data_IF_867187501746
#
_entry.id   IF_867187501746
#
_cell.length_a   1.000
_cell.length_b   1.000
_cell.length_c   1.000
_cell.angle_alpha   90.00
_cell.angle_beta   90.00
_cell.angle_gamma   90.00
#
_symmetry.space_group_name_H-M   'P 1'
#
loop_
_entity.id
_entity.type
_entity.pdbx_description
1 polymer ?
#
# COMPACT_ATOMS: atom_id res chain seq x y z
N UNK A 1 60.89 -25.93 16.08
CA UNK A 1 61.78 -25.98 14.60
C UNK A 1 60.50 -24.75 14.16
N UNK A 2 61.23 -23.36 14.08
CA UNK A 2 60.14 -22.14 13.65
C UNK A 2 60.78 -22.48 11.85
N UNK A 3 59.87 -21.84 10.99
CA UNK A 3 60.62 -20.44 10.10
C UNK A 3 59.14 -20.56 9.36
N UNK A 4 59.00 -18.99 9.20
CA UNK A 4 58.92 -17.81 8.86
C UNK A 4 58.64 -17.61 7.43
N UNK A 5 57.58 -16.58 6.98
CA UNK A 5 57.98 -15.27 6.79
C UNK A 5 57.56 -15.62 5.46
N UNK A 6 56.98 -14.58 4.79
CA UNK A 6 57.17 -13.88 3.54
C UNK A 6 56.18 -12.65 3.17
N UNK A 7 56.51 -11.62 4.08
CA UNK A 7 56.50 -10.35 2.95
C UNK A 7 58.16 -10.26 2.66
N UNK A 8 57.95 -9.25 1.59
CA UNK A 8 57.02 -7.84 1.39
C UNK A 8 57.59 -7.69 0.11
N UNK A 9 56.93 -6.34 -0.50
CA UNK A 9 57.21 -5.24 -1.33
C UNK A 9 58.28 -4.82 -2.40
N UNK A 10 57.77 -3.84 -2.58
CA UNK A 10 58.61 -3.07 -3.74
C UNK A 10 59.07 -2.95 -4.94
N UNK A 11 58.82 -2.26 -6.20
CA UNK A 11 58.68 -0.80 -6.17
C UNK A 11 58.26 -0.92 -7.80
N UNK A 12 57.14 0.62 -7.91
CA UNK A 12 57.56 2.01 -8.16
C UNK A 12 58.84 2.34 -9.37
N UNK A 13 57.72 2.82 -10.23
CA UNK A 13 58.39 3.91 -11.46
C UNK A 13 58.83 2.93 -12.53
N UNK A 14 58.60 3.68 -13.77
CA UNK A 14 57.68 4.81 -14.18
C UNK A 14 58.60 4.83 -15.95
N UNK A 15 57.36 5.43 -16.55
CA UNK A 15 57.73 6.31 -18.09
C UNK A 15 58.74 4.94 -19.28
N UNK A 16 58.91 5.37 -20.06
CA UNK A 16 58.28 6.30 -21.96
C UNK A 16 57.89 5.48 -22.61
N UNK A 17 57.18 6.16 -23.50
CA UNK A 17 57.54 6.60 -24.82
C UNK A 17 57.77 5.65 -25.84
N UNK A 18 57.38 5.02 -26.78
CA UNK A 18 57.42 5.75 -28.34
C UNK A 18 56.86 4.81 -29.39
N UNK A 19 56.25 5.32 -30.22
CA UNK A 19 55.72 5.48 -32.05
C UNK A 19 56.39 4.06 -32.17
N UNK A 20 55.32 3.42 -33.20
CA UNK A 20 55.51 2.99 -34.62
C UNK A 20 54.20 2.13 -35.15
N UNK A 21 53.88 2.43 -36.04
CA UNK A 21 53.42 1.65 -36.75
C UNK A 21 52.13 0.56 -36.88
N UNK A 22 50.92 1.86 -37.85
CA UNK A 22 49.83 1.10 -38.70
C UNK A 22 50.30 0.20 -39.12
N UNK A 23 49.16 -1.19 -39.62
CA UNK A 23 49.06 -1.45 -40.91
C UNK A 23 47.46 -1.47 -41.25
N UNK A 24 46.67 -0.85 -42.18
CA UNK A 24 45.66 -0.58 -42.29
C UNK A 24 45.13 -2.19 -43.19
N UNK A 25 43.70 -2.37 -42.52
CA UNK A 25 42.80 -3.16 -43.59
C UNK A 25 41.30 -2.84 -43.16
N UNK A 26 40.66 -2.16 -44.44
CA UNK A 26 38.94 -2.35 -44.94
C UNK A 26 38.26 -1.57 -44.18
N UNK A 27 37.25 -0.54 -44.79
CA UNK A 27 36.27 0.29 -44.68
C UNK A 27 35.19 -0.33 -44.55
N UNK A 28 34.27 -0.70 -43.68
CA UNK A 28 32.79 -0.76 -43.70
C UNK A 28 32.28 0.60 -43.57
N UNK A 29 30.98 0.75 -43.67
CA UNK A 29 30.12 2.05 -43.90
C UNK A 29 29.26 1.96 -42.23
N UNK A 30 29.54 3.27 -41.68
CA UNK A 30 28.58 3.49 -40.97
C UNK A 30 27.19 2.73 -40.45
N UNK A 31 26.69 2.18 -39.85
CA UNK A 31 25.31 1.87 -39.40
C UNK A 31 24.73 2.98 -38.48
N UNK A 32 23.39 3.30 -38.51
CA UNK A 32 23.38 4.64 -38.18
C UNK A 32 22.99 4.13 -36.84
N UNK A 33 23.42 4.50 -35.61
CA UNK A 33 23.52 3.68 -34.42
C UNK A 33 22.58 4.90 -33.67
N UNK A 34 21.02 3.28 -33.35
CA UNK A 34 19.92 4.37 -32.16
C UNK A 34 20.59 4.55 -31.54
N UNK A 35 20.07 5.47 -30.92
CA UNK A 35 20.15 6.54 -29.02
C UNK A 35 19.98 4.71 -28.15
N UNK A 36 20.91 4.91 -27.33
CA UNK A 36 20.74 3.64 -26.24
C UNK A 36 19.15 3.48 -25.45
N UNK A 37 18.72 3.20 -25.04
CA UNK A 37 17.29 2.93 -24.09
C UNK A 37 17.80 4.18 -23.49
N UNK A 38 16.65 5.25 -22.99
CA UNK A 38 17.08 5.66 -22.13
C UNK A 38 16.95 5.14 -20.46
N UNK A 39 17.88 4.28 -19.63
CA UNK A 39 17.98 3.36 -18.56
C UNK A 39 17.18 4.53 -17.92
N UNK A 40 16.36 3.70 -17.22
CA UNK A 40 15.03 4.69 -15.90
C UNK A 40 15.99 4.52 -14.79
N UNK A 41 15.92 5.67 -13.98
CA UNK A 41 16.94 6.43 -13.15
C UNK A 41 15.90 5.53 -11.94
N UNK A 42 16.78 5.51 -10.58
CA UNK A 42 16.09 4.03 -9.89
C UNK A 42 14.94 5.01 -9.39
N UNK A 43 14.40 3.83 -8.39
CA UNK A 43 13.16 4.51 -7.93
C UNK A 43 13.08 5.00 -6.70
N UNK A 44 12.45 6.20 -6.25
CA UNK A 44 12.71 6.71 -4.64
C UNK A 44 12.17 5.74 -3.31
N UNK A 45 13.15 6.05 -2.67
CA UNK A 45 13.03 5.32 -1.67
C UNK A 45 12.00 6.28 -0.86
N UNK A 46 11.35 5.65 0.33
CA UNK A 46 10.33 6.15 1.35
C UNK A 46 11.14 7.05 2.52
N UNK A 47 12.28 7.30 2.00
CA UNK A 47 13.04 8.29 3.05
C UNK A 47 13.52 9.80 2.40
N UNK A 48 13.79 9.22 0.93
CA UNK A 48 13.80 10.21 -0.01
C UNK A 48 12.19 11.18 -0.29
N UNK A 49 11.59 10.13 -0.04
CA UNK A 49 9.86 11.12 -0.09
C UNK A 49 9.87 11.80 1.23
N UNK A 50 10.16 11.45 2.18
CA UNK A 50 10.21 11.89 3.67
C UNK A 50 11.40 13.42 3.46
N UNK A 51 12.46 13.51 2.63
CA UNK A 51 13.32 14.62 2.49
C UNK A 51 12.79 15.15 1.47
N UNK A 52 12.00 14.58 0.57
CA UNK A 52 11.76 15.71 -0.27
C UNK A 52 10.49 16.15 -0.07
N UNK A 53 9.61 16.13 0.97
CA UNK A 53 8.32 16.81 1.51
C UNK A 53 9.05 17.88 2.78
N UNK A 54 10.48 17.54 3.58
CA UNK A 54 10.97 18.45 4.13
C UNK A 54 11.27 19.48 3.12
N UNK A 55 12.40 19.37 2.56
CA UNK A 55 12.82 20.36 1.51
C UNK A 55 11.52 21.25 0.84
N UNK A 56 10.71 21.05 -0.07
CA UNK A 56 10.07 21.34 -0.41
C UNK A 56 9.06 22.20 0.78
N UNK A 57 8.71 21.63 1.95
CA UNK A 57 8.31 22.39 2.92
C UNK A 57 9.00 23.59 3.46
N UNK A 58 10.11 23.57 3.24
CA UNK A 58 11.43 24.69 3.99
C UNK A 58 10.94 25.74 2.87
N UNK A 59 11.20 25.59 1.39
CA UNK A 59 11.27 26.54 0.48
C UNK A 59 9.98 27.12 0.38
N UNK A 60 8.82 26.34 0.45
CA UNK A 60 7.62 26.77 0.78
C UNK A 60 7.44 27.87 1.49
N UNK A 61 7.55 28.10 2.57
CA UNK A 61 7.55 28.53 3.55
C UNK A 61 8.59 30.09 3.57
N UNK A 62 9.65 29.60 2.88
CA UNK A 62 10.80 30.84 2.55
C UNK A 62 9.80 31.97 2.55
N UNK A 63 9.35 33.36 3.44
CA UNK A 63 8.46 34.35 2.52
C UNK A 63 8.88 35.23 1.66
N UNK A 64 10.51 35.37 2.05
CA UNK A 64 11.43 36.30 1.27
C UNK A 64 11.25 36.19 -0.32
N UNK A 65 11.57 35.31 -0.83
CA UNK A 65 11.84 34.70 -2.17
C UNK A 65 10.40 33.89 -2.57
N UNK A 66 9.34 33.98 -1.49
CA UNK A 66 7.66 33.11 -2.18
C UNK A 66 6.83 34.18 -3.27
N UNK A 67 7.15 35.68 -3.54
CA UNK A 67 6.78 36.68 -4.00
C UNK A 67 6.89 36.53 -5.47
N UNK A 68 6.18 35.67 -6.73
CA UNK A 68 7.11 35.85 -8.21
C UNK A 68 7.72 34.94 -8.64
N UNK A 69 7.98 33.84 -7.99
CA UNK A 69 9.09 32.94 -8.50
C UNK A 69 8.40 32.10 -9.20
N UNK A 70 9.25 31.79 -10.48
CA UNK A 70 9.26 31.27 -11.68
C UNK A 70 9.48 29.78 -11.04
N UNK A 71 8.57 28.68 -11.48
CA UNK A 71 8.26 26.96 -11.56
C UNK A 71 10.20 26.42 -11.17
N UNK A 72 10.95 26.85 -12.16
CA UNK A 72 12.03 26.18 -12.54
C UNK A 72 12.81 26.99 -11.29
N UNK A 73 13.43 27.63 -10.89
CA UNK A 73 13.87 28.11 -9.89
C UNK A 73 13.09 27.65 -8.29
N UNK A 74 11.69 27.24 -8.56
CA UNK A 74 11.46 26.79 -6.88
C UNK A 74 12.12 25.20 -6.57
N UNK A 75 12.15 25.01 -8.11
CA UNK A 75 12.31 23.27 -7.73
C UNK A 75 14.15 23.33 -8.11
N UNK A 76 14.74 23.99 -8.33
CA UNK A 76 16.04 24.38 -8.06
C UNK A 76 16.64 24.24 -6.57
N UNK A 77 15.60 25.32 -5.64
CA UNK A 77 16.19 25.32 -4.61
C UNK A 77 15.61 24.31 -4.03
N UNK A 78 14.19 23.29 -4.21
CA UNK A 78 14.12 21.99 -3.56
C UNK A 78 14.73 21.01 -3.90
N UNK A 79 15.64 21.10 -5.17
CA UNK A 79 17.04 20.39 -5.57
C UNK A 79 18.12 20.97 -5.12
N UNK A 80 18.54 21.68 -4.59
CA UNK A 80 19.80 22.24 -3.57
C UNK A 80 19.57 21.50 -2.04
N UNK A 81 18.60 21.74 -1.70
CA UNK A 81 17.87 21.43 -0.31
C UNK A 81 18.04 20.28 -0.23
N UNK A 82 17.32 19.62 -1.09
CA UNK A 82 17.43 17.58 -0.69
C UNK A 82 18.38 17.21 -0.99
N UNK A 83 19.50 17.48 -2.24
CA UNK A 83 21.21 17.29 -2.12
C UNK A 83 21.79 17.30 -0.70
N UNK A 84 21.82 18.66 -0.15
CA UNK A 84 22.37 18.82 1.17
C UNK A 84 22.01 17.31 2.36
N UNK A 85 20.82 17.07 2.18
CA UNK A 85 20.31 15.83 3.12
C UNK A 85 20.17 14.59 2.50
N UNK A 86 20.36 14.38 1.50
CA UNK A 86 20.40 13.10 0.89
C UNK A 86 21.83 12.39 0.23
N UNK A 87 22.62 11.58 0.76
CA UNK A 87 23.67 11.41 -0.04
C UNK A 87 23.39 10.12 -1.09
N UNK A 88 22.30 10.14 -1.95
CA UNK A 88 21.66 9.30 -2.49
C UNK A 88 22.48 9.55 -4.22
N UNK A 89 21.45 8.85 -5.25
CA UNK A 89 21.81 9.01 -6.42
C UNK A 89 21.18 10.62 -7.38
N UNK A 90 22.56 10.96 -7.70
CA UNK A 90 22.14 12.51 -8.53
C UNK A 90 20.90 12.09 -9.21
N UNK A 91 20.05 13.15 -8.31
CA UNK A 91 18.58 13.42 -9.13
C UNK A 91 18.51 14.44 -9.52
N UNK A 92 17.54 15.14 -10.29
CA UNK A 92 17.39 16.24 -11.50
C UNK A 92 16.15 16.97 -10.78
N UNK A 93 15.77 18.25 -10.87
CA UNK A 93 14.78 18.94 -10.15
C UNK A 93 13.23 18.47 -11.17
N UNK A 94 13.49 18.19 -12.46
CA UNK A 94 12.39 17.41 -12.89
C UNK A 94 11.86 15.84 -12.64
N UNK A 95 12.91 15.12 -12.30
CA UNK A 95 12.52 14.17 -11.23
C UNK A 95 12.06 14.46 -10.10
N UNK A 96 12.60 15.07 -9.05
CA UNK A 96 11.97 14.96 -8.10
C UNK A 96 10.38 16.32 -8.44
N UNK A 97 10.03 17.02 -9.08
CA UNK A 97 8.74 17.83 -9.78
C UNK A 97 7.82 16.43 -9.97
N UNK A 98 8.31 15.78 -10.86
CA UNK A 98 7.90 14.65 -11.24
C UNK A 98 6.90 12.89 -10.37
N UNK A 99 8.40 13.15 -9.14
CA UNK A 99 8.12 12.00 -7.73
C UNK A 99 7.26 12.79 -6.87
N UNK A 100 7.25 14.51 -6.85
CA UNK A 100 6.27 15.42 -5.93
C UNK A 100 5.09 14.96 -6.28
N UNK A 101 4.49 15.03 -7.71
CA UNK A 101 2.88 14.77 -8.14
C UNK A 101 2.24 14.32 -7.39
N UNK A 102 2.70 13.03 -7.27
CA UNK A 102 2.11 11.49 -6.92
C UNK A 102 1.86 11.28 -5.45
N UNK A 103 2.82 11.82 -4.30
CA UNK A 103 3.29 12.13 -3.13
C UNK A 103 2.18 13.13 -2.68
N UNK A 104 2.09 14.10 -3.27
CA UNK A 104 1.32 15.67 -2.67
C UNK A 104 0.14 15.25 -3.41
N UNK A 105 -0.50 14.44 -3.91
CA UNK A 105 -1.71 13.67 -3.86
C UNK A 105 -1.90 12.62 -3.47
N UNK A 106 -1.44 11.77 -3.11
CA UNK A 106 -1.49 10.46 -1.95
C UNK A 106 -1.80 11.16 -0.36
N UNK A 107 -0.81 12.60 -0.23
CA UNK A 107 -0.99 13.32 1.35
C UNK A 107 -2.19 14.26 1.26
N UNK A 108 -2.75 14.90 -0.06
CA UNK A 108 -4.03 15.47 0.26
C UNK A 108 -5.04 14.52 0.33
N UNK A 109 -5.31 13.57 -0.51
CA UNK A 109 -6.28 12.77 -0.41
C UNK A 109 -6.46 12.50 1.20
N UNK A 110 -5.22 11.65 1.54
CA UNK A 110 -5.17 11.58 2.85
C UNK A 110 -5.70 12.44 3.70
N UNK A 111 -5.10 13.62 3.98
CA UNK A 111 -6.01 15.31 4.85
C UNK A 111 -7.00 15.05 4.56
N UNK A 112 -7.38 14.98 3.23
CA UNK A 112 -9.29 14.91 3.03
C UNK A 112 -9.82 14.10 4.01
N UNK A 113 -9.50 12.78 3.84
CA UNK A 113 -9.96 11.71 4.09
C UNK A 113 -9.95 11.87 6.07
N UNK A 114 -8.48 12.19 7.00
CA UNK A 114 -8.66 12.41 7.94
C UNK A 114 -9.62 13.31 8.80
N UNK A 115 -9.31 14.45 8.07
CA UNK A 115 -9.71 15.63 8.34
C UNK A 115 -11.81 15.63 8.22
N UNK A 116 -12.22 14.82 7.55
CA UNK A 116 -13.67 14.29 7.62
C UNK A 116 -13.71 13.75 8.63
N UNK A 117 -12.92 12.83 9.45
CA UNK A 117 -12.90 11.97 10.40
C UNK A 117 -12.92 12.93 11.84
N UNK A 118 -11.91 13.77 11.78
CA UNK A 118 -11.41 15.15 12.90
C UNK A 118 -12.75 15.89 12.80
N UNK A 119 -13.75 16.25 12.21
CA UNK A 119 -14.70 17.27 12.27
C UNK A 119 -15.33 16.24 12.80
N UNK A 120 -16.31 15.35 12.95
CA UNK A 120 -17.50 14.44 13.02
C UNK A 120 -16.52 13.24 13.97
N UNK A 121 -15.96 13.43 14.83
CA UNK A 121 -15.73 12.15 15.37
C UNK A 121 -16.56 11.23 16.27
N UNK A 122 -16.70 9.71 15.83
CA UNK A 122 -17.61 9.19 16.45
C UNK A 122 -17.12 9.15 18.48
N UNK A 123 -17.81 8.89 18.98
CA UNK A 123 -18.09 9.09 20.69
C UNK A 123 -17.13 7.95 21.22
N UNK A 124 -15.74 9.10 22.20
CA UNK A 124 -14.96 7.80 22.52
C UNK A 124 -13.96 7.71 21.39
N UNK A 125 -13.76 8.61 20.06
CA UNK A 125 -12.93 7.62 19.06
C UNK A 125 -11.15 8.44 19.78
N UNK A 126 -10.35 7.74 19.57
CA UNK A 126 -8.87 8.48 19.81
C UNK A 126 -8.35 9.34 18.54
N UNK A 127 -7.67 9.85 18.30
CA UNK A 127 -6.78 10.51 17.36
C UNK A 127 -6.02 9.50 16.37
N UNK A 128 -5.81 8.14 17.47
CA UNK A 128 -5.14 6.70 16.73
C UNK A 128 -6.50 6.14 16.02
N UNK A 129 -7.29 6.12 16.51
CA UNK A 129 -8.40 5.74 15.53
C UNK A 129 -8.76 6.45 14.32
N UNK A 130 -8.59 7.88 14.42
CA UNK A 130 -9.17 8.00 13.34
C UNK A 130 -7.97 8.12 11.95
N UNK A 131 -6.14 7.99 12.87
CA UNK A 131 -5.42 7.64 11.44
C UNK A 131 -5.84 6.31 10.80
N UNK A 132 -6.25 5.33 11.67
CA UNK A 132 -6.93 3.88 11.65
C UNK A 132 -7.80 3.41 10.42
N UNK A 133 -9.19 4.40 10.85
CA UNK A 133 -9.92 4.61 10.09
C UNK A 133 -10.00 5.48 8.73
N UNK A 134 -8.91 6.58 8.65
CA UNK A 134 -8.41 7.26 7.46
C UNK A 134 -7.60 6.41 6.17
N UNK A 135 -6.76 5.65 7.08
CA UNK A 135 -6.02 4.25 5.75
C UNK A 135 -7.04 3.49 5.67
N UNK A 136 -8.06 2.84 6.33
CA UNK A 136 -9.14 2.02 5.75
C UNK A 136 -9.63 2.33 4.73
N UNK A 137 -10.30 3.99 4.66
CA UNK A 137 -10.64 4.85 3.76
C UNK A 137 -9.96 4.76 2.37
N UNK A 138 -8.60 4.94 2.96
CA UNK A 138 -7.97 5.51 1.55
C UNK A 138 -7.72 3.86 0.83
N UNK A 139 -7.34 2.87 1.64
CA UNK A 139 -7.25 1.98 0.72
C UNK A 139 -8.16 1.51 0.10
N UNK A 140 -9.51 1.62 0.37
CA UNK A 140 -10.70 1.43 -0.20
C UNK A 140 -11.09 2.50 -1.54
N UNK A 141 -10.36 3.32 -1.11
CA UNK A 141 -10.36 4.42 -2.70
C UNK A 141 -9.54 4.56 -3.25
N UNK A 142 -8.19 3.71 -3.09
CA UNK A 142 -6.65 3.82 -3.79
C UNK A 142 -6.72 2.33 -4.62
N UNK A 143 -7.12 1.60 -3.67
CA UNK A 143 -6.42 0.39 -3.70
C UNK A 143 -5.07 -0.06 -3.42
N UNK A 144 -4.30 1.22 -2.45
CA UNK A 144 -2.93 1.11 -1.94
C UNK A 144 -3.08 1.58 -0.42
N UNK A 145 -2.00 0.56 0.05
CA UNK A 145 -2.05 1.21 1.70
C UNK A 145 -1.45 2.67 1.11
N UNK A 146 -1.47 3.48 2.38
CA UNK A 146 -0.99 4.40 2.40
C UNK A 146 0.27 4.79 3.10
N UNK A 147 1.64 4.71 2.60
CA UNK A 147 2.81 5.01 3.13
C UNK A 147 3.90 6.07 3.31
N UNK A 148 3.10 7.24 2.77
CA UNK A 148 3.52 8.46 2.88
C UNK A 148 3.39 9.07 4.77
N UNK A 149 3.27 8.72 5.63
CA UNK A 149 2.96 8.56 6.83
C UNK A 149 3.46 10.20 7.06
N UNK A 150 5.53 9.64 7.28
CA UNK A 150 6.20 11.16 7.69
C UNK A 150 6.30 12.49 7.01
N UNK A 151 5.85 12.10 5.55
CA UNK A 151 5.67 13.20 4.71
C UNK A 151 4.44 13.66 5.22
N UNK A 152 3.38 13.34 5.02
CA UNK A 152 2.30 14.08 5.75
C UNK A 152 2.00 14.28 6.95
N UNK A 153 2.98 13.84 7.91
CA UNK A 153 2.71 14.65 8.54
C UNK A 153 3.52 16.26 8.92
N UNK A 154 4.59 16.22 7.94
CA UNK A 154 5.46 17.52 8.09
C UNK A 154 4.56 18.67 6.90
N UNK A 155 3.53 18.20 6.47
CA UNK A 155 2.95 18.58 5.08
C UNK A 155 1.05 19.16 5.70
N UNK A 156 1.30 18.57 6.51
CA UNK A 156 -0.24 18.81 7.15
C UNK A 156 -0.78 19.97 7.58
N UNK A 157 0.37 20.72 8.26
CA UNK A 157 0.43 21.62 8.86
C UNK A 157 0.83 23.25 8.22
N UNK A 158 1.07 23.15 6.82
CA UNK A 158 1.69 24.01 6.10
C UNK A 158 -0.05 24.63 5.84
N UNK A 159 0.17 26.22 5.70
CA UNK A 159 -1.11 26.53 4.62
C UNK A 159 -1.13 27.12 3.60
N UNK A 160 0.03 26.46 2.71
CA UNK A 160 -0.30 26.94 1.45
C UNK A 160 -0.33 25.36 0.89
N UNK A 161 -0.65 24.20 1.50
CA UNK A 161 -0.76 22.90 1.80
C UNK A 161 -2.32 22.30 2.06
N UNK A 162 -2.43 23.27 3.44
CA UNK A 162 -4.31 23.24 3.27
C UNK A 162 -4.53 23.80 2.17
N UNK A 163 -4.36 24.80 1.77
CA UNK A 163 -4.80 25.65 0.54
C UNK A 163 -5.04 24.22 -0.73
N UNK A 164 -3.89 23.47 -0.80
CA UNK A 164 -4.41 22.37 -2.14
C UNK A 164 -5.53 21.70 -2.27
N UNK A 165 -6.06 21.25 -0.41
CA UNK A 165 -6.72 20.66 -0.70
C UNK A 165 -8.07 20.90 -1.05
N UNK A 166 -8.60 22.67 -1.13
CA UNK A 166 -9.91 22.81 -1.36
C UNK A 166 -10.05 23.44 -2.44
N UNK A 167 -8.53 22.76 -3.54
CA UNK A 167 -8.78 23.25 -4.62
C UNK A 167 -9.55 22.33 -5.96
N UNK A 168 -9.48 20.93 -5.39
CA UNK A 168 -10.33 20.19 -6.12
C UNK A 168 -11.85 19.93 -6.26
N UNK A 169 -11.49 20.92 -7.41
CA UNK A 169 -12.59 20.23 -8.23
C UNK A 169 -12.94 19.36 -8.81
N UNK A 170 -13.41 18.01 -7.86
CA UNK A 170 -14.08 17.09 -8.65
C UNK A 170 -14.60 16.19 -7.78
N UNK A 171 -15.77 15.95 -7.17
CA UNK A 171 -16.77 14.74 -6.07
C UNK A 171 -17.69 15.54 -5.05
N UNK A 172 -18.46 16.58 -5.47
CA UNK A 172 -19.90 16.46 -5.30
C UNK A 172 -19.81 15.03 -4.86
N UNK A 173 -19.98 14.03 -3.59
CA UNK A 173 -20.82 13.62 -3.01
C UNK A 173 -22.10 13.53 -2.89
N UNK A 174 -23.30 12.94 -3.35
CA UNK A 174 -24.41 13.03 -3.45
C UNK A 174 -25.04 13.92 -2.32
N UNK A 175 -25.70 14.30 -2.49
CA UNK A 175 -27.12 14.94 -1.30
C UNK A 175 -27.47 14.31 -0.69
N UNK A 176 -27.61 14.06 0.74
CA UNK A 176 -28.24 13.26 1.09
C UNK A 176 -29.54 13.87 1.18
N UNK A 177 -31.27 13.30 0.41
CA UNK A 177 -32.07 13.94 0.67
C UNK A 177 -32.40 13.63 2.43
N UNK A 178 -32.31 15.24 3.39
CA UNK A 178 -33.00 15.37 4.41
C UNK A 178 -34.41 15.45 4.58
N UNK A 179 -35.25 14.81 4.56
CA UNK A 179 -36.83 14.92 4.70
C UNK A 179 -36.92 15.20 6.36
N UNK A 180 -37.99 16.81 6.10
CA UNK A 180 -38.31 17.24 6.98
C UNK A 180 -38.76 18.82 6.87
N UNK A 181 -39.96 18.90 6.26
CA UNK A 181 -41.01 20.24 6.69
C UNK A 181 -41.07 21.65 7.03
N UNK A 182 -41.13 22.29 5.84
CA UNK A 182 -42.06 23.13 5.87
C UNK A 182 -41.38 24.60 5.81
N UNK A 183 -41.56 26.23 4.76
CA UNK A 183 -43.10 26.33 4.90
C UNK A 183 -42.77 27.74 3.55
N UNK A 184 -43.78 27.63 3.04
CA UNK A 184 -44.01 28.29 1.31
C UNK A 184 -43.82 30.13 1.99
N UNK A 185 -44.00 31.07 0.66
CA UNK A 185 -44.65 30.62 -0.78
C UNK A 185 -43.62 31.52 -1.69
N UNK A 186 -44.18 31.60 -2.92
CA UNK A 186 -44.65 31.81 -4.05
C UNK A 186 -44.60 33.07 -4.59
N UNK A 187 -44.46 33.47 -6.20
CA UNK A 187 -44.54 34.40 -6.68
C UNK A 187 -44.46 33.93 -8.36
N UNK A 188 -45.14 33.18 -9.00
CA UNK A 188 -45.62 33.12 -10.18
C UNK A 188 -45.86 34.80 -10.68
N UNK A 189 -45.68 34.82 -12.33
CA UNK A 189 -46.35 35.13 -13.17
C UNK A 189 -46.25 34.37 -14.69
N UNK A 190 -46.92 33.69 -15.58
CA UNK A 190 -47.35 33.40 -16.50
C UNK A 190 -47.30 34.51 -17.37
N UNK A 191 -46.78 33.19 -18.83
CA UNK A 191 -47.00 33.74 -20.21
C UNK A 191 -47.18 34.79 -21.26
N UNK A 192 -46.68 34.64 -22.14
CA UNK A 192 -47.46 34.39 -23.35
C UNK A 192 -46.41 34.39 -24.72
N UNK A 193 -47.18 33.56 -25.23
CA UNK A 193 -46.90 33.12 -26.65
C UNK A 193 -46.20 32.40 -27.72
N UNK A 194 -46.88 31.22 -27.57
CA UNK A 194 -46.02 30.39 -29.33
C UNK A 194 -46.90 31.27 -30.67
N UNK A 195 -46.57 30.80 -32.18
CA UNK A 195 -46.79 29.56 -32.23
C UNK A 195 -45.73 29.37 -33.81
N UNK A 196 -45.22 28.10 -33.52
CA UNK A 196 -45.39 27.71 -35.69
C UNK A 196 -45.02 25.91 -35.82
N UNK A 197 -44.87 25.16 -36.03
CA UNK A 197 -44.75 24.54 -36.79
C UNK A 197 -44.29 22.70 -36.46
N UNK A 198 -45.14 21.91 -36.41
CA UNK A 198 -44.98 20.44 -36.28
C UNK A 198 -43.63 20.26 -37.78
N UNK A 199 -43.35 18.74 -37.58
CA UNK A 199 -44.17 17.35 -37.32
C UNK A 199 -42.78 16.68 -36.58
N UNK A 200 -43.29 15.38 -35.64
CA UNK A 200 -42.78 14.36 -35.56
C UNK A 200 -42.05 13.43 -36.42
N UNK A 201 -41.26 12.95 -36.76
CA UNK A 201 -40.34 12.33 -37.35
C UNK A 201 -39.47 10.42 -36.74
N UNK A 202 -39.74 9.48 -37.79
CA UNK A 202 -38.83 8.30 -37.24
C UNK A 202 -37.73 8.31 -36.68
N UNK A 203 -38.25 7.50 -35.30
CA UNK A 203 -36.86 7.01 -34.83
C UNK A 203 -35.66 6.50 -35.78
N UNK A 204 -35.09 7.36 -36.29
CA UNK A 204 -33.32 6.86 -36.56
C UNK A 204 -32.60 7.33 -35.38
N UNK A 205 -32.36 6.50 -34.61
CA UNK A 205 -31.40 7.07 -33.46
C UNK A 205 -30.15 7.11 -34.24
N UNK A 206 -29.88 8.08 -33.96
CA UNK A 206 -28.52 8.70 -34.76
C UNK A 206 -27.38 7.31 -34.34
N UNK A 207 -26.08 6.60 -34.39
CA UNK A 207 -25.43 5.75 -34.61
C UNK A 207 -24.58 6.70 -33.37
N UNK A 208 -24.18 6.05 -32.33
CA UNK A 208 -23.58 6.28 -31.31
C UNK A 208 -21.92 7.17 -31.80
N UNK A 209 -22.00 8.69 -31.81
CA UNK A 209 -20.75 9.31 -32.46
C UNK A 209 -19.58 7.98 -31.67
N UNK A 210 -18.78 8.36 -32.41
CA UNK A 210 -17.25 7.49 -32.49
C UNK A 210 -16.67 7.45 -30.88
N UNK A 211 -16.87 8.64 -30.31
CA UNK A 211 -16.23 9.01 -29.45
C UNK A 211 -17.29 8.25 -27.84
N UNK A 212 -18.72 8.54 -28.56
CA UNK A 212 -19.37 7.76 -27.02
C UNK A 212 -19.51 6.36 -27.02
N UNK A 213 -19.33 6.14 -28.40
CA UNK A 213 -19.07 4.42 -28.70
C UNK A 213 -17.90 3.74 -27.78
N UNK A 214 -16.98 4.19 -28.29
CA UNK A 214 -15.58 4.69 -27.22
C UNK A 214 -15.49 4.67 -25.85
N UNK A 215 -16.40 5.47 -25.04
CA UNK A 215 -16.43 5.54 -23.80
C UNK A 215 -17.38 4.13 -23.13
N UNK A 216 -18.22 3.86 -24.04
CA UNK A 216 -19.31 2.86 -23.41
C UNK A 216 -18.22 1.31 -23.64
N UNK A 217 -17.61 1.40 -24.20
CA UNK A 217 -16.60 -0.05 -24.51
C UNK A 217 -15.36 0.58 -23.39
N UNK A 218 -15.08 1.08 -23.00
CA UNK A 218 -14.60 1.58 -21.73
C UNK A 218 -15.50 1.19 -20.38
N UNK A 219 -16.40 1.55 -20.33
CA UNK A 219 -17.39 1.92 -19.23
C UNK A 219 -17.85 0.17 -18.96
N UNK A 220 -17.60 -0.64 -20.06
CA UNK A 220 -18.24 -2.06 -20.31
C UNK A 220 -17.05 -2.83 -20.04
N UNK A 221 -15.74 -2.89 -20.35
CA UNK A 221 -14.60 -3.16 -19.71
C UNK A 221 -14.15 -3.36 -18.28
N UNK A 222 -14.64 -1.51 -17.90
CA UNK A 222 -14.37 -1.77 -16.59
C UNK A 222 -15.33 -2.26 -15.37
N UNK A 223 -16.68 -2.10 -15.97
CA UNK A 223 -17.86 -3.54 -15.37
C UNK A 223 -17.20 -4.88 -15.00
N UNK A 224 -16.79 -4.95 -16.56
CA UNK A 224 -16.61 -6.30 -16.89
C UNK A 224 -15.04 -7.02 -15.67
N UNK A 225 -14.03 -6.14 -15.73
CA UNK A 225 -13.06 -6.35 -14.60
C UNK A 225 -13.61 -6.41 -13.05
N UNK A 226 -14.34 -5.46 -12.96
CA UNK A 226 -14.91 -5.58 -11.64
C UNK A 226 -15.44 -6.96 -11.17
N UNK A 227 -16.64 -6.78 -11.88
CA UNK A 227 -17.24 -7.99 -11.63
C UNK A 227 -16.78 -9.38 -11.99
N UNK A 228 -15.15 -9.27 -12.14
CA UNK A 228 -14.39 -10.34 -12.37
C UNK A 228 -13.76 -10.53 -11.30
N UNK A 229 -13.21 -9.67 -10.82
CA UNK A 229 -12.88 -9.39 -9.23
C UNK A 229 -13.39 -9.71 -7.93
N UNK A 230 -14.89 -9.09 -8.11
CA UNK A 230 -16.16 -10.15 -6.92
C UNK A 230 -16.15 -11.22 -7.11
N UNK A 231 -16.07 -12.00 -8.19
CA UNK A 231 -16.63 -13.53 -8.31
C UNK A 231 -14.92 -14.10 -7.69
N UNK A 232 -13.78 -13.36 -8.02
CA UNK A 232 -12.64 -14.03 -7.77
C UNK A 232 -12.44 -13.96 -6.44
N UNK A 233 -12.72 -12.71 -5.46
CA UNK A 233 -12.83 -12.73 -3.93
C UNK A 233 -13.77 -13.72 -3.26
N UNK A 234 -15.47 -13.78 -4.24
CA UNK A 234 -16.44 -14.49 -3.32
C UNK A 234 -15.75 -16.28 -3.50
N UNK A 235 -15.16 -16.44 -4.93
CA UNK A 235 -14.43 -17.96 -5.00
C UNK A 235 -13.12 -17.89 -4.01
N UNK A 236 -12.52 -17.13 -3.72
CA UNK A 236 -11.58 -17.31 -2.54
C UNK A 236 -11.84 -17.42 -0.76
N UNK A 237 -12.82 -16.15 -0.92
CA UNK A 237 -13.76 -16.56 0.53
C UNK A 237 -14.60 -17.62 0.74
N UNK A 238 -14.97 -18.25 0.06
CA UNK A 238 -15.51 -19.94 -0.20
C UNK A 238 -14.78 -20.89 -0.06
N UNK A 239 -13.04 -20.82 -0.93
CA UNK A 239 -12.11 -21.56 -0.56
C UNK A 239 -11.65 -21.60 1.04
N UNK A 240 -11.68 -20.52 1.21
CA UNK A 240 -11.03 -20.40 2.63
C UNK A 240 -11.83 -20.99 4.15
N UNK A 241 -13.26 -20.95 3.81
CA UNK A 241 -14.41 -20.80 4.17
C UNK A 241 -14.56 -23.12 4.61
N UNK A 242 -14.10 -23.58 2.91
CA UNK A 242 -14.43 -24.93 3.07
C UNK A 242 -12.97 -25.56 3.61
N UNK A 243 -11.51 -25.09 3.58
CA UNK A 243 -10.80 -25.26 4.17
C UNK A 243 -10.43 -25.16 5.83
N UNK A 244 -10.60 -23.79 6.30
CA UNK A 244 -11.20 -23.61 7.22
C UNK A 244 -12.16 -24.94 8.30
N UNK A 245 -13.41 -25.17 7.94
CA UNK A 245 -14.18 -26.33 7.95
C UNK A 245 -13.22 -27.67 8.10
N UNK A 246 -12.80 -27.86 6.94
CA UNK A 246 -11.76 -29.55 6.90
C UNK A 246 -10.75 -29.42 7.84
N UNK A 247 -9.87 -28.06 8.21
CA UNK A 247 -8.81 -27.76 9.17
C UNK A 247 -9.52 -28.41 10.91
N UNK A 248 -10.91 -27.82 10.73
CA UNK A 248 -11.34 -27.80 12.07
C UNK A 248 -12.02 -29.28 12.52
N UNK A 249 -12.25 -29.82 11.60
CA UNK A 249 -12.92 -31.27 11.78
C UNK A 249 -11.59 -32.18 11.58
N UNK A 250 -10.09 -31.67 11.25
CA UNK A 250 -9.21 -32.42 11.50
C UNK A 250 -8.37 -32.32 12.86
N UNK A 251 -8.62 -31.63 13.49
CA UNK A 251 -8.04 -30.99 15.11
C UNK A 251 -8.86 -31.53 15.20
N UNK A 252 -9.91 -31.61 15.43
CA UNK A 252 -11.17 -32.34 16.26
C UNK A 252 -10.87 -33.65 15.98
N UNK A 253 -10.47 -34.61 15.50
CA UNK A 253 -10.10 -36.14 14.79
C UNK A 253 -8.74 -36.02 15.55
N UNK A 254 -8.11 -34.87 15.47
CA UNK A 254 -6.55 -35.37 16.63
C UNK A 254 -6.70 -35.09 17.74
N UNK A 255 -7.77 -34.31 18.17
CA UNK A 255 -8.09 -34.35 19.66
C UNK A 255 -8.77 -35.67 20.06
N UNK A 256 -9.81 -35.84 19.26
CA UNK A 256 -10.49 -37.30 19.84
C UNK A 256 -9.36 -38.60 19.81
N UNK A 257 -8.19 -38.58 18.81
CA UNK A 257 -7.41 -40.00 18.95
C UNK A 257 -6.16 -39.60 20.40
N UNK A 258 -6.27 -38.35 20.35
CA UNK A 258 -5.20 -38.10 21.85
C UNK A 258 -5.76 -38.78 23.01
N UNK A 259 -7.08 -38.24 23.05
CA UNK A 259 -8.18 -38.43 24.21
C UNK A 259 -8.23 -40.48 24.28
N UNK A 260 -7.98 -40.92 22.72
CA UNK A 260 -7.93 -42.27 22.66
C UNK A 260 -6.74 -43.20 23.29
N UNK A 261 -5.32 -42.52 23.12
CA UNK A 261 -4.13 -42.81 23.55
C UNK A 261 -4.03 -42.43 24.91
N UNK A 262 -4.92 -41.09 25.22
CA UNK A 262 -4.76 -41.40 26.96
C UNK A 262 -5.75 -41.90 27.69
N UNK A 263 -6.30 -42.71 27.21
CA UNK A 263 -7.36 -44.04 28.13
C UNK A 263 -6.33 -45.00 27.70
N UNK A 264 -6.54 -45.74 26.71
CA UNK A 264 -4.97 -46.85 26.54
C UNK A 264 -4.00 -46.50 27.28
N UNK A 265 -3.24 -45.51 27.58
CA UNK A 265 -2.35 -45.58 28.34
C UNK A 265 -2.89 -45.74 29.58
N UNK A 266 -3.68 -45.07 29.98
CA UNK A 266 -4.22 -45.30 31.51
C UNK A 266 -4.39 -46.77 31.72
N UNK A 267 -5.11 -47.21 31.33
CA UNK A 267 -5.63 -48.60 31.24
C UNK A 267 -4.42 -49.60 31.29
N UNK A 268 -3.15 -49.15 30.24
CA UNK A 268 -2.26 -49.87 30.26
C UNK A 268 -1.45 -50.01 32.02
N UNK A 269 -1.66 -48.28 32.00
CA UNK A 269 -0.56 -48.38 33.83
C UNK A 269 -1.30 -48.81 35.08
N UNK A 270 -2.96 -48.81 34.67
CA UNK A 270 -4.03 -49.48 35.86
C UNK A 270 -3.47 -51.15 35.65
N UNK A 271 -3.24 -52.07 34.53
CA UNK A 271 -3.32 -52.84 34.07
C UNK A 271 -1.60 -53.34 34.84
N UNK A 272 -0.97 -52.71 34.51
CA UNK A 272 0.29 -52.85 35.07
C UNK A 272 0.58 -52.75 36.54
N UNK A 273 -0.05 -51.94 37.26
CA UNK A 273 -0.21 -51.58 38.32
C UNK A 273 -0.81 -52.51 39.22
N UNK A 274 -2.40 -53.50 38.56
CA UNK A 274 -2.27 -54.85 38.94
C UNK A 274 -1.88 -56.20 38.58
N UNK A 275 -0.93 -56.41 37.97
CA UNK A 275 -0.26 -57.67 38.02
C UNK A 275 1.15 -57.59 38.67
N UNK A 276 1.58 -56.32 39.23
CA UNK A 276 2.43 -56.18 40.13
C UNK A 276 2.43 -56.45 40.75
N UNK A 277 3.40 -57.49 41.56
CA UNK A 277 3.42 -58.47 42.73
C UNK A 277 3.68 -57.60 43.78
N UNK A 278 3.09 -57.23 44.73
CA UNK A 278 3.01 -56.78 46.12
C UNK A 278 3.90 -56.85 46.86
N UNK A 279 4.59 -58.59 47.04
CA UNK A 279 5.54 -58.53 47.93
C UNK A 279 6.90 -58.67 47.73
N UNK A 280 6.90 -58.11 46.15
CA UNK A 280 8.28 -57.91 45.19
C UNK A 280 8.46 -56.50 45.42
N UNK A 281 7.90 -55.98 45.72
CA UNK A 281 8.04 -54.34 46.15
C UNK A 281 8.85 -54.18 47.30
N UNK A 282 10.55 -53.57 46.76
CA UNK A 282 11.41 -53.66 48.32
C UNK A 282 10.76 -52.67 49.03
N UNK A 283 10.14 -51.44 48.46
CA UNK A 283 9.93 -50.02 49.02
C UNK A 283 8.77 -49.85 49.84
N UNK A 284 8.91 -49.47 50.66
CA UNK A 284 7.26 -49.76 51.91
C UNK A 284 6.16 -48.46 51.45
N UNK A 285 6.84 -47.66 50.90
CA UNK A 285 6.02 -46.65 50.55
C UNK A 285 5.26 -47.03 49.14
N UNK A 286 5.92 -47.45 48.19
CA UNK A 286 5.41 -47.89 47.28
C UNK A 286 4.20 -49.36 47.19
N UNK A 287 4.51 -50.13 48.28
CA UNK A 287 3.53 -51.25 48.73
C UNK A 287 2.67 -50.42 49.32
N UNK A 288 2.41 -49.62 50.47
CA UNK A 288 1.69 -48.87 50.48
C UNK A 288 0.15 -48.10 49.47
N UNK A 289 0.93 -47.68 48.42
CA UNK A 289 0.18 -46.73 47.49
C UNK A 289 -0.42 -47.94 46.86
N UNK A 290 0.39 -49.22 46.31
CA UNK A 290 -0.36 -50.40 45.65
C UNK A 290 -1.86 -50.94 46.23
N UNK A 291 -1.49 -51.54 47.53
CA UNK A 291 -2.47 -51.94 48.42
C UNK A 291 -3.83 -50.65 48.39
N UNK A 292 -2.95 -49.14 48.43
CA UNK A 292 -4.44 -48.40 48.55
C UNK A 292 -5.39 -48.49 47.28
N UNK A 293 -4.39 -48.64 46.45
CA UNK A 293 -5.22 -48.48 44.87
C UNK A 293 -6.12 -49.68 44.78
N UNK A 294 -5.80 -51.21 45.02
CA UNK A 294 -6.07 -51.81 44.26
C UNK A 294 -7.67 -52.13 45.44
N UNK A 295 -7.30 -52.16 46.79
CA UNK A 295 -8.40 -52.44 47.48
C UNK A 295 -9.41 -50.90 47.24
N UNK A 296 -9.16 -49.92 46.64
CA UNK A 296 -10.85 -49.40 45.52
C UNK A 296 -11.60 -49.52 44.59
N UNK A 297 -11.11 -50.72 44.25
CA UNK A 297 -11.78 -51.58 42.97
C UNK A 297 -12.38 -52.61 43.26
N UNK A 298 -12.55 -53.04 44.39
CA UNK A 298 -13.31 -54.35 44.64
C UNK A 298 -15.19 -54.01 45.40
#
# INVERSE_FOLDING_TARGET
MPRRKSQPTTTTQQATTTTSATPATQSQPPAKSQPPPKRRGPNFSPEEDEQLAKSWAQVSEDAIKSNNQKSDDFWARVLEDFVQFTPGPERDANALQTRWKPLQQACLKFSALYNRISKNPASGSSPNDWMLNARGMYYEQVNKHFTSDQAWNLLKDIPKFKNLSGKAKNGRLAHVPNTGSQSRPINEPLDSNNPAGTPKSKDWERPPGIHRAKRKVSDDEYKRKKMKLLQSSEKQSAKRTIEAKRANEEAKRENDIQAEWVSVDREKNEMSLMLQDVNACTDEYAKAYLLANTRKKK
#
